data_IF_327643350050
#
_entry.id   IF_327643350050
#
_cell.length_a   1.000
_cell.length_b   1.000
_cell.length_c   1.000
_cell.angle_alpha   90.00
_cell.angle_beta   90.00
_cell.angle_gamma   90.00
#
_symmetry.space_group_name_H-M   'P 1'
#
loop_
_entity.id
_entity.type
_entity.pdbx_description
1 polymer ?
#
# COMPACT_ATOMS: atom_id res chain seq x y z
N UNK A 1 29.13 36.08 18.83
CA UNK A 1 28.61 33.99 19.07
C UNK A 1 28.35 33.66 17.62
N UNK A 2 28.81 33.19 16.87
CA UNK A 2 28.93 32.61 15.69
C UNK A 2 27.98 31.20 15.96
N UNK A 3 26.66 30.91 15.58
CA UNK A 3 26.24 29.74 15.92
C UNK A 3 26.60 28.26 15.74
N UNK A 4 27.23 28.53 14.08
CA UNK A 4 27.77 27.66 13.51
C UNK A 4 29.00 27.03 13.39
N UNK A 5 30.14 27.85 14.24
CA UNK A 5 31.37 27.77 15.56
C UNK A 5 30.83 26.68 16.49
N UNK A 6 30.02 27.33 17.72
CA UNK A 6 30.10 26.27 18.49
C UNK A 6 29.24 25.08 18.48
N UNK A 7 28.10 25.08 17.47
CA UNK A 7 27.16 23.48 16.89
C UNK A 7 27.56 22.72 16.43
N UNK A 8 28.63 21.53 17.26
CA UNK A 8 29.24 20.23 16.98
C UNK A 8 28.59 19.03 16.94
N UNK A 9 27.43 18.40 15.93
CA UNK A 9 26.59 17.12 16.55
C UNK A 9 27.90 16.61 16.35
N UNK A 10 28.81 16.35 17.42
CA UNK A 10 29.50 14.59 18.07
C UNK A 10 28.43 13.61 18.36
N UNK A 11 28.32 12.37 17.39
CA UNK A 11 27.75 11.58 17.24
C UNK A 11 28.46 10.79 18.90
N UNK A 12 27.35 10.71 19.89
CA UNK A 12 27.83 10.21 21.21
C UNK A 12 27.72 7.92 20.62
N UNK A 13 27.47 8.16 19.71
CA UNK A 13 27.06 6.55 19.26
C UNK A 13 28.40 6.55 17.66
N UNK A 14 29.65 6.04 18.10
CA UNK A 14 30.02 6.10 17.03
C UNK A 14 29.76 5.48 15.60
N UNK A 15 30.29 5.54 14.38
CA UNK A 15 29.94 5.04 13.14
C UNK A 15 29.33 3.44 13.80
N UNK A 16 28.12 3.27 13.31
CA UNK A 16 28.03 2.14 13.40
C UNK A 16 28.66 1.39 11.71
N UNK A 17 28.87 0.17 12.30
CA UNK A 17 30.01 -0.81 11.20
C UNK A 17 28.76 -1.02 9.77
N UNK A 18 29.06 -0.57 8.82
CA UNK A 18 28.30 -1.30 7.89
C UNK A 18 28.65 -2.20 7.27
N UNK A 19 27.89 -3.57 7.94
CA UNK A 19 27.78 -4.52 7.26
C UNK A 19 27.24 -4.79 5.69
N UNK A 20 27.72 -4.41 4.54
CA UNK A 20 27.30 -4.66 3.24
C UNK A 20 26.54 -6.20 2.98
N UNK A 21 25.24 -5.68 3.00
CA UNK A 21 24.70 -7.02 2.45
C UNK A 21 25.01 -8.09 1.67
N UNK A 22 25.89 -8.94 1.81
CA UNK A 22 25.96 -10.39 0.81
C UNK A 22 24.99 -11.16 0.45
N UNK A 23 25.30 -12.15 -0.71
CA UNK A 23 24.33 -13.15 -0.94
C UNK A 23 24.89 -14.14 0.07
N UNK A 24 24.25 -14.89 -0.17
CA UNK A 24 24.77 -16.32 0.58
C UNK A 24 26.31 -17.17 -0.15
N UNK A 25 26.62 -16.72 -1.63
CA UNK A 25 27.74 -16.49 -2.57
C UNK A 25 29.07 -15.30 -2.41
N UNK A 26 28.59 -14.38 -1.35
CA UNK A 26 29.28 -13.20 -1.06
C UNK A 26 29.44 -12.36 -2.15
N UNK A 27 28.69 -11.87 -2.75
CA UNK A 27 28.56 -10.77 -3.37
C UNK A 27 27.48 -9.86 -3.09
N UNK A 28 27.78 -8.31 -3.01
CA UNK A 28 27.01 -7.40 -2.77
C UNK A 28 26.00 -6.96 -3.15
N UNK A 29 25.11 -7.12 -2.32
CA UNK A 29 23.81 -6.76 -2.23
C UNK A 29 22.93 -5.56 -2.04
N UNK A 30 22.25 -4.80 -3.09
CA UNK A 30 21.62 -3.38 -2.98
C UNK A 30 21.47 -3.29 -1.19
N UNK A 31 21.77 -2.09 -0.64
CA UNK A 31 21.52 -1.97 1.18
C UNK A 31 19.64 -1.44 1.10
N UNK A 32 19.41 -1.45 -0.25
CA UNK A 32 17.58 -1.19 -0.16
C UNK A 32 16.78 -2.83 -0.35
N UNK A 33 17.69 -3.57 -0.23
CA UNK A 33 17.47 -5.20 -0.49
C UNK A 33 16.44 -5.22 -2.07
N UNK A 34 15.02 -6.02 -1.35
CA UNK A 34 14.18 -5.89 -2.12
C UNK A 34 13.39 -4.29 -2.79
N UNK A 35 13.79 -3.49 -2.25
CA UNK A 35 13.13 -2.74 -2.57
C UNK A 35 14.31 -1.73 -3.65
N UNK A 36 15.25 -2.64 -3.99
CA UNK A 36 16.29 -2.16 -4.97
C UNK A 36 15.46 -1.21 -6.65
N UNK A 37 14.72 -1.76 -6.92
CA UNK A 37 14.08 -1.45 -8.22
C UNK A 37 12.68 0.09 -8.16
N UNK A 38 12.14 -0.05 -6.93
CA UNK A 38 11.56 0.89 -6.85
C UNK A 38 11.66 2.76 -7.37
N UNK A 39 13.11 2.69 -6.77
CA UNK A 39 13.78 4.40 -7.32
C UNK A 39 13.20 4.72 -8.37
N UNK A 40 12.59 5.76 -9.11
CA UNK A 40 12.02 6.14 -10.21
C UNK A 40 10.42 6.37 -10.35
N UNK A 41 9.41 7.05 -11.43
CA UNK A 41 8.37 7.09 -11.11
C UNK A 41 7.79 6.42 -11.62
N UNK A 42 6.60 5.95 -11.74
CA UNK A 42 5.81 5.08 -12.27
C UNK A 42 4.35 5.64 -12.17
N UNK A 43 3.73 5.54 -13.38
CA UNK A 43 2.27 5.05 -14.05
C UNK A 43 1.68 4.43 -14.28
N UNK A 44 0.15 4.53 -13.89
CA UNK A 44 -0.80 3.42 -14.52
C UNK A 44 -1.63 3.87 -14.09
N UNK A 45 -3.04 2.31 -14.17
CA UNK A 45 -4.33 2.83 -13.79
C UNK A 45 -4.79 1.90 -12.83
N UNK A 46 -5.79 2.02 -12.47
CA UNK A 46 -6.31 0.93 -11.68
C UNK A 46 -7.96 0.90 -11.45
N UNK A 47 -8.44 0.40 -9.57
CA UNK A 47 -10.01 0.36 -9.47
C UNK A 47 -9.48 0.93 -8.17
N UNK A 48 -10.35 1.25 -7.72
CA UNK A 48 -10.64 1.76 -6.35
C UNK A 48 -11.87 1.46 -6.21
N UNK A 49 -12.56 1.01 -4.69
CA UNK A 49 -13.84 1.02 -4.08
C UNK A 49 -13.35 1.12 -2.59
N UNK A 50 -14.59 1.59 -2.40
CA UNK A 50 -14.60 1.98 -0.58
C UNK A 50 -16.39 2.13 -0.38
N UNK A 51 -16.52 1.81 0.24
CA UNK A 51 -17.55 2.10 1.62
C UNK A 51 -17.46 2.87 2.17
N UNK A 52 -18.05 4.70 1.85
CA UNK A 52 -17.98 5.55 2.22
C UNK A 52 -19.39 5.59 3.68
N UNK A 53 -19.11 6.13 4.82
CA UNK A 53 -20.25 6.64 5.56
C UNK A 53 -21.26 7.14 4.85
N UNK A 54 -22.28 7.34 5.25
CA UNK A 54 -23.16 8.61 4.60
C UNK A 54 -24.29 8.98 5.37
N UNK A 55 -24.46 9.94 5.81
CA UNK A 55 -25.67 10.51 6.83
C UNK A 55 -26.62 11.39 6.13
N UNK A 56 -28.07 10.84 7.04
CA UNK A 56 -28.97 10.58 6.21
C UNK A 56 -30.59 9.85 6.50
N UNK A 57 -30.88 9.31 4.97
CA UNK A 57 -31.58 8.01 5.15
C UNK A 57 -31.03 6.57 4.98
N UNK A 58 -29.82 6.76 4.86
CA UNK A 58 -29.17 5.63 4.52
C UNK A 58 -27.26 5.54 5.43
N UNK A 59 -26.79 5.01 5.62
CA UNK A 59 -25.36 4.78 6.52
C UNK A 59 -24.27 4.48 5.91
N UNK A 60 -24.57 4.66 4.11
CA UNK A 60 -23.63 4.17 3.79
C UNK A 60 -24.00 4.52 1.75
N UNK A 61 -22.38 4.52 1.31
CA UNK A 61 -22.69 4.95 0.05
C UNK A 61 -21.34 3.91 -1.05
N UNK A 62 -21.47 3.49 -1.72
CA UNK A 62 -20.22 2.88 -2.54
C UNK A 62 -19.97 3.58 -3.65
N UNK A 63 -18.49 3.78 -3.28
CA UNK A 63 -17.72 4.56 -4.31
C UNK A 63 -17.17 4.07 -5.15
N UNK A 64 -16.96 3.61 -6.20
CA UNK A 64 -16.15 3.11 -7.11
C UNK A 64 -15.68 4.58 -8.31
N UNK A 65 -14.05 3.77 -8.65
CA UNK A 65 -13.77 4.58 -9.48
C UNK A 65 -13.04 3.95 -10.46
N UNK A 66 -12.79 4.15 -11.53
CA UNK A 66 -11.53 3.89 -12.10
C UNK A 66 -10.00 4.91 -12.16
N UNK A 67 -9.22 4.60 -12.07
CA UNK A 67 -8.30 5.65 -11.41
C UNK A 67 -7.23 5.72 -12.49
N UNK A 68 -6.36 6.79 -12.38
CA UNK A 68 -5.29 6.94 -13.45
C UNK A 68 -4.15 7.81 -11.84
N UNK A 69 -2.73 6.83 -11.96
CA UNK A 69 -2.07 7.37 -10.53
C UNK A 69 -0.70 8.09 -11.19
N UNK A 70 0.06 7.79 -10.32
CA UNK A 70 1.53 9.01 -10.59
C UNK A 70 2.01 7.50 -8.80
N UNK A 71 3.12 6.86 -9.26
CA UNK A 71 3.94 7.10 -7.82
C UNK A 71 5.24 7.05 -7.87
N UNK A 72 5.57 7.94 -7.27
CA UNK A 72 6.99 8.44 -7.60
C UNK A 72 7.78 7.75 -6.17
N UNK A 73 9.26 7.29 -6.30
CA UNK A 73 9.96 6.91 -5.59
C UNK A 73 11.38 7.59 -5.63
N UNK A 74 11.98 7.83 -4.30
CA UNK A 74 13.29 9.07 -3.99
C UNK A 74 14.18 8.07 -2.99
N UNK A 75 15.15 7.74 -3.27
CA UNK A 75 16.27 7.30 -2.21
C UNK A 75 16.78 7.90 -1.35
N UNK A 76 16.50 7.28 0.35
CA UNK A 76 17.12 8.06 1.30
C UNK A 76 18.04 8.00 1.16
N UNK A 77 19.25 9.16 1.16
CA UNK A 77 20.58 9.06 0.82
C UNK A 77 20.69 8.46 2.21
N UNK A 78 22.08 7.32 1.98
CA UNK A 78 23.10 6.77 3.41
C UNK A 78 22.01 6.01 4.07
N UNK A 79 22.85 5.52 5.63
CA UNK A 79 22.11 5.14 6.28
C UNK A 79 21.15 5.66 7.25
N UNK A 80 20.17 5.41 7.27
CA UNK A 80 19.10 5.32 8.63
C UNK A 80 19.34 4.83 10.13
N UNK A 81 20.22 5.12 10.97
CA UNK A 81 20.72 4.88 12.20
C UNK A 81 19.49 4.56 13.13
N UNK A 82 19.31 2.90 13.22
CA UNK A 82 18.65 2.95 14.85
C UNK A 82 19.18 2.37 16.17
N UNK A 83 19.03 2.74 17.15
CA UNK A 83 20.01 2.26 18.35
C UNK A 83 19.15 1.32 18.83
N UNK A 84 20.04 0.47 19.05
CA UNK A 84 19.79 -0.74 20.25
C UNK A 84 20.09 -0.64 21.50
N UNK A 85 19.29 -1.39 22.06
CA UNK A 85 18.62 -1.59 23.67
C UNK A 85 19.20 -3.09 24.03
N UNK A 86 18.29 -3.77 23.86
CA UNK A 86 18.66 -4.75 23.72
C UNK A 86 19.05 -6.37 22.15
N UNK A 87 20.06 -5.60 21.68
CA UNK A 87 20.49 -5.90 20.28
C UNK A 87 21.42 -4.93 20.06
N UNK A 88 22.70 -5.04 19.07
CA UNK A 88 23.16 -4.12 18.59
C UNK A 88 22.48 -2.97 17.22
N UNK A 89 22.98 -1.44 17.27
CA UNK A 89 22.85 -0.62 16.45
C UNK A 89 22.39 -1.05 14.99
N UNK A 90 21.64 -0.44 14.40
CA UNK A 90 21.06 -0.91 12.93
C UNK A 90 21.07 -0.21 12.16
N UNK A 91 21.56 -0.06 10.70
CA UNK A 91 21.31 0.59 9.49
C UNK A 91 20.15 0.11 9.19
N UNK A 92 19.13 0.88 8.95
CA UNK A 92 17.72 0.69 7.94
C UNK A 92 18.13 1.56 6.54
N UNK A 93 17.78 1.26 5.49
CA UNK A 93 18.01 2.00 4.17
C UNK A 93 16.17 2.18 3.23
N UNK A 94 15.94 3.14 3.10
CA UNK A 94 14.95 3.19 2.46
C UNK A 94 14.51 4.04 1.34
N UNK A 95 13.49 4.12 0.49
CA UNK A 95 13.09 4.92 -0.29
C UNK A 95 11.49 5.91 0.31
N UNK A 96 12.01 7.10 -0.03
CA UNK A 96 10.49 7.77 0.11
C UNK A 96 9.57 7.11 -0.83
N UNK A 97 8.56 7.85 -0.90
CA UNK A 97 7.15 7.70 -1.75
C UNK A 97 6.23 8.81 -1.81
N UNK A 98 5.37 9.37 -3.06
CA UNK A 98 4.52 10.12 -3.25
C UNK A 98 3.43 9.50 -4.26
N UNK A 99 2.58 9.04 -3.58
CA UNK A 99 1.42 7.97 -4.64
C UNK A 99 0.38 9.67 -4.77
N UNK A 100 -0.09 9.62 -6.04
CA UNK A 100 -1.22 10.71 -6.38
C UNK A 100 -2.27 9.68 -7.43
N UNK A 101 -3.52 9.74 -6.43
CA UNK A 101 -4.55 9.68 -7.45
C UNK A 101 -5.35 9.90 -7.95
N UNK A 102 -6.01 10.41 -9.03
CA UNK A 102 -6.81 10.79 -9.76
C UNK A 102 -7.87 9.84 -10.44
N UNK A 103 -9.09 10.21 -10.37
CA UNK A 103 -10.45 9.41 -10.79
C UNK A 103 -10.24 9.96 -12.52
N UNK A 104 -10.53 8.87 -13.40
CA UNK A 104 -10.17 8.87 -14.71
C UNK A 104 -11.51 9.15 -15.66
N UNK A 105 -12.45 9.65 -15.28
CA UNK A 105 -13.62 10.26 -15.70
C UNK A 105 -14.06 11.63 -14.89
N UNK A 106 -14.50 11.48 -14.01
CA UNK A 106 -14.97 12.98 -13.32
C UNK A 106 -13.91 14.03 -13.34
N UNK A 107 -14.26 15.45 -13.66
CA UNK A 107 -13.77 16.18 -13.51
C UNK A 107 -14.29 16.90 -11.90
N UNK A 108 -12.81 17.82 -11.23
CA UNK A 108 -13.26 18.24 -10.77
C UNK A 108 -13.46 20.08 -10.71
N UNK A 109 -13.82 20.67 -9.22
CA UNK A 109 -13.96 21.94 -9.65
C UNK A 109 -13.17 22.87 -10.75
N UNK A 110 -11.99 22.63 -10.72
CA UNK A 110 -11.24 23.29 -11.45
C UNK A 110 -11.13 23.14 -12.79
N UNK A 111 -11.81 22.15 -13.71
CA UNK A 111 -11.89 20.93 -15.19
C UNK A 111 -10.41 20.50 -15.18
N UNK A 112 -9.90 19.49 -13.97
CA UNK A 112 -8.97 18.93 -14.10
C UNK A 112 -9.51 17.61 -13.92
N UNK A 113 -9.30 15.62 -13.75
CA UNK A 113 -9.42 15.09 -13.62
C UNK A 113 -9.90 15.41 -11.93
N UNK A 114 -10.52 14.57 -11.36
CA UNK A 114 -10.71 14.86 -9.55
C UNK A 114 -9.40 14.00 -9.14
N UNK A 115 -8.89 14.99 -7.77
CA UNK A 115 -7.70 14.27 -7.02
C UNK A 115 -8.78 13.62 -6.34
N UNK A 116 -8.35 12.07 -6.18
CA UNK A 116 -9.39 10.72 -5.35
C UNK A 116 -7.81 10.90 -3.81
N UNK A 117 -6.70 10.78 -3.79
CA UNK A 117 -6.12 10.17 -2.98
C UNK A 117 -4.55 11.36 -3.33
N UNK A 118 -3.76 11.73 -2.31
CA UNK A 118 -2.19 12.28 -2.48
C UNK A 118 -1.78 11.68 -1.14
N UNK A 119 -0.67 10.45 -1.17
CA UNK A 119 -0.55 10.17 0.24
C UNK A 119 1.07 9.92 0.04
N UNK A 120 1.76 10.78 0.79
CA UNK A 120 3.58 10.42 1.26
C UNK A 120 3.61 9.43 2.13
N UNK A 121 5.12 8.44 1.85
CA UNK A 121 5.96 7.92 2.77
C UNK A 121 6.90 7.09 2.44
N UNK A 122 7.15 6.28 3.47
CA UNK A 122 8.11 5.63 3.15
C UNK A 122 8.35 4.12 2.97
N UNK A 123 9.16 3.37 2.37
CA UNK A 123 9.63 1.95 2.24
C UNK A 123 11.01 1.80 3.06
N UNK A 124 11.05 0.94 4.22
CA UNK A 124 11.78 0.98 4.56
C UNK A 124 12.63 -0.58 4.57
N UNK A 125 13.57 -0.64 4.27
CA UNK A 125 14.36 -2.47 4.27
C UNK A 125 14.86 -2.47 5.81
N UNK A 126 14.62 -3.32 6.37
CA UNK A 126 15.42 -3.67 7.92
C UNK A 126 15.80 -4.70 7.60
N UNK A 127 17.59 -4.91 8.04
CA UNK A 127 18.49 -5.97 8.17
C UNK A 127 17.66 -6.66 9.31
N UNK A 128 18.49 -8.08 9.11
CA UNK A 128 17.99 -9.04 10.19
C UNK A 128 18.05 -8.45 11.49
N UNK A 129 17.10 -8.81 12.36
CA UNK A 129 17.68 -8.89 13.93
C UNK A 129 17.51 -9.97 14.96
N UNK A 130 18.22 -9.76 16.04
CA UNK A 130 18.28 -10.31 16.93
C UNK A 130 17.23 -10.09 18.17
N UNK A 131 16.90 -9.43 18.41
CA UNK A 131 15.88 -8.48 19.52
C UNK A 131 15.02 -7.62 18.80
N UNK A 132 13.60 -7.76 18.48
CA UNK A 132 12.91 -9.04 18.30
C UNK A 132 13.79 -10.07 16.97
N UNK A 133 13.65 -11.20 17.11
CA UNK A 133 14.56 -11.99 16.58
C UNK A 133 13.85 -12.14 15.37
N UNK A 134 14.40 -11.68 13.97
CA UNK A 134 13.48 -11.65 13.21
C UNK A 134 14.39 -11.62 11.37
N UNK A 135 14.06 -12.14 10.17
CA UNK A 135 15.09 -12.58 9.23
C UNK A 135 15.10 -10.83 8.60
N UNK A 136 15.56 -10.12 7.66
CA UNK A 136 15.56 -9.01 7.19
C UNK A 136 14.03 -9.03 6.22
N UNK A 137 13.21 -7.46 6.75
CA UNK A 137 12.06 -7.49 6.60
C UNK A 137 11.75 -5.97 5.97
N UNK A 138 10.90 -5.81 5.33
CA UNK A 138 10.48 -4.29 5.00
C UNK A 138 9.26 -3.47 5.54
N UNK A 139 9.37 -2.61 5.86
CA UNK A 139 8.29 -1.83 6.69
C UNK A 139 7.87 -0.52 5.06
N UNK A 140 6.38 -0.22 5.51
CA UNK A 140 5.94 0.68 4.59
C UNK A 140 5.30 2.20 6.26
N UNK A 141 5.38 3.18 6.02
CA UNK A 141 5.15 4.16 6.77
C UNK A 141 4.17 5.05 5.93
N UNK A 142 3.11 5.26 6.32
CA UNK A 142 2.60 6.35 5.42
C UNK A 142 1.36 7.59 6.36
N UNK A 143 1.26 8.62 5.51
CA UNK A 143 0.24 9.30 5.81
C UNK A 143 -0.60 9.85 4.79
N UNK A 144 -1.99 9.28 5.56
CA UNK A 144 -3.04 9.72 4.81
C UNK A 144 -4.06 11.09 4.51
N UNK A 145 -3.87 11.46 3.44
CA UNK A 145 -4.62 12.86 3.86
C UNK A 145 -5.68 13.04 4.14
N UNK A 146 -6.74 11.85 4.56
CA UNK A 146 -8.10 11.39 5.03
C UNK A 146 -7.72 11.36 6.68
N UNK A 147 -6.96 11.53 7.58
CA UNK A 147 -6.52 11.44 8.83
C UNK A 147 -6.59 10.73 9.20
N UNK A 148 -5.47 9.50 8.75
CA UNK A 148 -4.81 8.14 9.50
C UNK A 148 -3.25 8.45 8.40
N UNK A 149 -2.65 7.78 9.87
CA UNK A 149 -0.88 7.29 9.49
C UNK A 149 -0.84 6.18 10.11
N UNK A 150 -0.15 5.09 9.52
CA UNK A 150 0.21 3.66 8.99
C UNK A 150 1.75 3.62 9.61
N UNK A 151 1.58 2.29 9.57
CA UNK A 151 3.04 1.62 9.75
C UNK A 151 3.01 0.12 10.09
N UNK A 152 2.77 -0.28 7.96
CA UNK A 152 2.76 -1.48 7.88
C UNK A 152 3.77 -2.76 7.77
N UNK A 153 4.35 -3.60 8.36
CA UNK A 153 5.48 -4.63 7.93
C UNK A 153 5.18 -5.81 7.38
N UNK A 154 6.50 -6.32 7.30
CA UNK A 154 6.35 -7.52 6.95
C UNK A 154 7.52 -8.04 5.67
N UNK A 155 7.60 -8.91 4.61
CA UNK A 155 8.68 -9.75 4.39
C UNK A 155 8.59 -9.34 2.59
N UNK A 156 9.71 -9.82 2.06
CA UNK A 156 9.94 -10.09 0.55
C UNK A 156 9.83 -11.84 0.70
N UNK A 157 9.01 -12.07 -0.67
CA UNK A 157 8.70 -13.39 -1.03
C UNK A 157 9.49 -14.02 -1.92
N UNK A 158 10.56 -15.34 -2.16
CA UNK A 158 10.82 -15.75 -3.14
C UNK A 158 10.73 -15.22 -4.36
N UNK A 159 11.83 -14.58 -5.27
CA UNK A 159 11.52 -14.71 -6.79
C UNK A 159 10.86 -15.47 -7.48
N UNK A 160 10.01 -15.62 -7.97
CA UNK A 160 9.80 -16.21 -9.16
C UNK A 160 9.64 -15.81 -10.23
N UNK A 161 10.13 -16.80 -11.37
CA UNK A 161 10.22 -16.77 -12.87
C UNK A 161 8.85 -16.35 -13.66
N UNK A 162 7.93 -16.24 -13.11
CA UNK A 162 6.64 -15.79 -13.93
C UNK A 162 5.87 -14.77 -13.34
N UNK A 163 4.52 -15.09 -14.07
CA UNK A 163 3.20 -13.93 -13.56
C UNK A 163 3.01 -13.84 -11.83
N UNK A 164 2.83 -13.22 -11.04
CA UNK A 164 2.45 -13.24 -9.26
C UNK A 164 1.23 -14.14 -9.31
N UNK A 165 0.76 -14.86 -8.26
CA UNK A 165 -0.41 -15.31 -8.25
C UNK A 165 -1.24 -14.53 -7.52
N UNK A 166 -2.46 -14.06 -7.66
CA UNK A 166 -3.50 -12.85 -7.50
C UNK A 166 -4.81 -13.76 -6.93
N UNK A 167 -4.49 -13.89 -5.79
CA UNK A 167 -5.60 -13.96 -5.28
C UNK A 167 -6.67 -13.14 -5.15
N UNK A 168 -8.16 -13.81 -5.36
CA UNK A 168 -9.44 -12.93 -4.74
C UNK A 168 -9.89 -11.89 -3.75
N UNK A 169 -10.01 -10.69 -4.00
CA UNK A 169 -10.31 -10.18 -2.70
C UNK A 169 -11.61 -9.44 -2.46
N UNK A 170 -12.97 -9.61 -1.69
CA UNK A 170 -14.09 -9.30 -1.55
C UNK A 170 -13.57 -7.73 -1.00
N UNK A 171 -15.10 -7.20 -1.75
CA UNK A 171 -15.64 -5.66 -0.92
C UNK A 171 -16.69 -5.90 0.08
N UNK A 172 -16.80 -7.13 0.35
CA UNK A 172 -18.40 -7.22 1.04
C UNK A 172 -17.92 -7.08 2.47
N UNK A 173 -19.12 -6.14 3.29
CA UNK A 173 -18.75 -6.05 4.27
C UNK A 173 -18.99 -6.79 5.72
N UNK A 174 -18.47 -6.69 6.59
CA UNK A 174 -19.02 -8.09 7.08
C UNK A 174 -19.58 -7.59 8.95
N UNK A 175 -19.67 -8.37 9.88
CA UNK A 175 -19.55 -7.97 11.33
C UNK A 175 -18.57 -7.92 11.98
N UNK A 176 -17.77 -6.84 12.92
CA UNK A 176 -16.65 -6.89 13.64
C UNK A 176 -16.86 -7.73 14.51
N UNK A 177 -17.67 -8.16 15.48
CA UNK A 177 -17.62 -9.48 16.34
C UNK A 177 -17.69 -10.98 15.68
N UNK A 178 -17.04 -11.40 15.86
CA UNK A 178 -17.17 -13.11 15.63
C UNK A 178 -18.53 -13.43 15.13
N UNK A 179 -18.63 -14.30 14.41
CA UNK A 179 -17.98 -15.06 13.44
C UNK A 179 -17.17 -14.38 12.09
N UNK A 180 -17.69 -13.03 12.07
CA UNK A 180 -17.47 -12.08 10.78
C UNK A 180 -18.83 -12.52 9.90
N UNK A 181 -19.69 -12.52 9.90
CA UNK A 181 -21.04 -12.80 9.03
C UNK A 181 -20.81 -11.75 7.90
N UNK A 182 -20.68 -12.03 6.69
CA UNK A 182 -20.66 -11.09 5.87
C UNK A 182 -22.42 -10.99 5.60
N UNK A 183 -22.61 -9.13 4.75
CA UNK A 183 -23.45 -8.57 4.61
C UNK A 183 -23.76 -8.40 3.34
N UNK A 184 -24.50 -8.69 2.57
CA UNK A 184 -24.91 -8.39 1.23
C UNK A 184 -25.62 -7.06 0.83
N UNK A 185 -25.41 -5.85 0.14
CA UNK A 185 -26.18 -5.06 0.07
C UNK A 185 -26.39 -4.69 -1.68
N UNK A 186 -27.71 -4.27 -1.69
CA UNK A 186 -28.04 -4.21 -2.98
C UNK A 186 -26.96 -3.25 -4.26
N UNK A 187 -26.28 -1.75 -3.74
CA UNK A 187 -25.24 -1.56 -4.12
C UNK A 187 -23.50 -2.21 -4.71
N UNK A 188 -23.86 -3.42 -4.49
CA UNK A 188 -23.05 -4.36 -4.72
C UNK A 188 -23.27 -4.92 -6.36
N UNK A 189 -24.59 -5.26 -6.28
CA UNK A 189 -25.42 -5.25 -7.75
C UNK A 189 -25.29 -4.04 -8.91
N UNK A 190 -24.40 -4.15 -9.86
CA UNK A 190 -24.51 -3.47 -10.85
C UNK A 190 -25.87 -2.90 -11.39
N UNK A 191 -26.37 -4.07 -11.52
CA UNK A 191 -27.55 -4.29 -12.49
C UNK A 191 -29.28 -3.83 -11.15
N UNK A 192 -28.72 -3.47 -10.40
CA UNK A 192 -29.60 -2.53 -9.54
C UNK A 192 -29.32 -1.26 -9.57
N UNK A 193 -30.43 -0.49 -9.71
CA UNK A 193 -30.21 0.59 -9.80
C UNK A 193 -30.39 1.34 -8.33
N UNK A 194 -29.00 2.47 -7.94
CA UNK A 194 -28.93 3.17 -6.75
C UNK A 194 -28.34 4.22 -6.68
N UNK A 195 -29.25 5.09 -5.78
CA UNK A 195 -28.06 6.28 -5.83
C UNK A 195 -27.24 6.19 -4.42
N UNK A 196 -27.12 5.25 -3.63
CA UNK A 196 -25.97 4.97 -3.16
C UNK A 196 -24.51 4.26 -3.10
N UNK A 197 -24.36 4.56 -4.49
CA UNK A 197 -23.42 4.21 -5.48
C UNK A 197 -22.98 4.91 -6.42
N UNK A 198 -21.80 5.03 -6.78
CA UNK A 198 -21.25 6.06 -7.92
C UNK A 198 -22.20 5.57 -9.17
N UNK A 199 -22.49 6.49 -10.09
CA UNK A 199 -23.56 6.57 -10.89
C UNK A 199 -22.49 6.03 -12.10
N UNK A 200 -23.19 5.03 -13.22
CA UNK A 200 -22.85 4.07 -14.12
C UNK A 200 -22.20 5.15 -15.05
N UNK A 201 -22.44 6.49 -15.27
CA UNK A 201 -21.73 7.28 -16.77
C UNK A 201 -19.93 7.72 -15.96
N UNK A 202 -19.99 7.57 -14.81
CA UNK A 202 -18.58 8.06 -14.24
C UNK A 202 -17.80 6.99 -14.24
N UNK A 203 -18.31 5.30 -14.39
CA UNK A 203 -17.28 4.38 -14.32
C UNK A 203 -17.97 3.26 -15.33
N UNK A 204 -17.80 3.80 -16.25
CA UNK A 204 -18.21 3.39 -17.90
C UNK A 204 -17.76 2.13 -18.39
N UNK A 205 -16.48 1.74 -17.91
CA UNK A 205 -15.57 0.29 -18.09
C UNK A 205 -15.80 -0.62 -16.77
N UNK A 206 -16.17 -0.23 -15.33
CA UNK A 206 -16.73 -1.01 -14.04
C UNK A 206 -17.51 -2.24 -14.65
N UNK A 207 -17.15 -3.55 -14.33
CA UNK A 207 -17.77 -4.72 -14.48
C UNK A 207 -18.85 -5.21 -13.27
N UNK A 208 -19.30 -6.30 -13.20
CA UNK A 208 -20.13 -7.03 -11.97
C UNK A 208 -18.40 -7.57 -11.50
N UNK A 209 -17.64 -8.46 -12.13
CA UNK A 209 -16.73 -9.20 -12.15
C UNK A 209 -15.68 -8.17 -11.16
N UNK A 210 -15.55 -6.84 -11.33
CA UNK A 210 -14.63 -6.33 -10.85
C UNK A 210 -15.06 -5.56 -9.75
N UNK A 211 -16.91 -5.23 -9.35
CA UNK A 211 -17.41 -4.92 -7.87
C UNK A 211 -16.84 -6.82 -7.16
N UNK A 212 -17.04 -7.31 -7.68
CA UNK A 212 -17.22 -8.73 -7.03
C UNK A 212 -15.76 -9.29 -6.41
N UNK A 213 -14.58 -8.98 -7.13
CA UNK A 213 -13.03 -9.18 -6.74
C UNK A 213 -12.17 -8.35 -7.65
N UNK A 214 -12.40 -7.44 -7.31
CA UNK A 214 -11.02 -6.08 -7.68
C UNK A 214 -9.85 -6.70 -8.19
N UNK A 215 -9.20 -7.46 -7.57
CA UNK A 215 -7.89 -8.32 -8.00
C UNK A 215 -8.43 -8.70 -9.84
N UNK A 216 -9.61 -8.72 -9.92
CA UNK A 216 -9.47 -9.09 -11.21
C UNK A 216 -8.95 -8.45 -12.62
N UNK A 217 -9.15 -7.15 -11.80
CA UNK A 217 -8.09 -5.81 -12.66
C UNK A 217 -7.00 -6.24 -13.53
N UNK A 218 -6.33 -6.19 -12.07
CA UNK A 218 -4.70 -6.92 -11.75
C UNK A 218 -4.38 -7.94 -12.78
N UNK A 219 -5.00 -9.38 -12.93
CA UNK A 219 -5.31 -10.39 -13.21
C UNK A 219 -5.57 -10.17 -15.19
N UNK A 220 -6.68 -9.52 -15.58
CA UNK A 220 -6.39 -8.63 -16.57
C UNK A 220 -5.45 -8.07 -17.11
N UNK A 221 -4.81 -7.31 -16.59
CA UNK A 221 -3.74 -6.30 -16.73
C UNK A 221 -2.54 -7.26 -17.11
N UNK A 222 -2.45 -8.14 -16.90
CA UNK A 222 -1.22 -8.80 -17.22
C UNK A 222 -1.66 -9.92 -17.77
N UNK A 223 -2.30 -10.57 -18.06
CA UNK A 223 -2.82 -11.68 -19.57
C UNK A 223 -2.61 -11.38 -20.64
N UNK A 224 -1.34 -12.21 -21.13
CA UNK A 224 -0.52 -12.56 -22.60
C UNK A 224 0.46 -11.70 -22.29
N UNK A 225 0.99 -11.20 -21.38
CA UNK A 225 2.25 -10.60 -20.65
C UNK A 225 3.22 -11.68 -20.84
N UNK A 226 4.79 -11.61 -21.29
CA UNK A 226 5.39 -12.16 -20.44
C UNK A 226 6.40 -11.86 -19.18
N UNK A 227 5.81 -12.13 -18.29
CA UNK A 227 6.62 -11.64 -16.95
C UNK A 227 7.37 -12.81 -17.19
N UNK A 228 8.87 -12.20 -16.93
CA UNK A 228 10.25 -13.23 -16.40
C UNK A 228 10.52 -13.65 -14.99
N UNK A 229 9.95 -12.55 -14.40
CA UNK A 229 10.46 -12.16 -12.45
C UNK A 229 9.56 -11.25 -11.78
N UNK A 230 8.90 -11.76 -11.03
CA UNK A 230 8.60 -11.03 -9.95
C UNK A 230 9.19 -11.41 -8.65
N UNK A 231 9.12 -10.08 -7.96
CA UNK A 231 9.44 -9.65 -6.36
C UNK A 231 8.39 -9.33 -5.37
N UNK A 232 8.01 -9.78 -4.78
CA UNK A 232 6.62 -9.37 -4.12
C UNK A 232 6.66 -9.19 -2.78
N UNK A 233 6.25 -7.77 -2.32
CA UNK A 233 6.87 -7.28 -0.96
C UNK A 233 5.00 -7.52 -0.35
N UNK A 234 5.33 -7.81 0.99
CA UNK A 234 3.51 -8.22 1.77
C UNK A 234 3.84 -7.65 3.06
N UNK A 235 2.45 -6.49 3.56
CA UNK A 235 3.02 -6.03 4.33
C UNK A 235 1.79 -5.80 5.06
N UNK A 236 1.59 -5.81 5.97
CA UNK A 236 0.50 -5.69 7.13
C UNK A 236 0.57 -4.73 8.44
N UNK A 237 -0.37 -3.90 8.36
CA UNK A 237 -0.23 -3.39 10.21
C UNK A 237 -0.93 -3.92 11.13
N UNK A 238 -1.22 -5.64 10.96
CA UNK A 238 -1.11 -6.56 11.44
C UNK A 238 0.40 -7.41 11.64
N UNK A 239 0.78 -7.85 12.75
CA UNK A 239 1.97 -8.92 13.07
C UNK A 239 1.85 -9.82 12.12
N UNK A 240 2.50 -10.29 10.87
CA UNK A 240 2.63 -10.97 9.67
C UNK A 240 3.78 -12.37 10.43
N UNK A 241 4.67 -12.44 11.49
CA UNK A 241 4.80 -13.29 11.89
C UNK A 241 6.12 -14.18 10.77
N UNK A 242 7.03 -13.51 10.47
CA UNK A 242 8.19 -12.34 11.10
C UNK A 242 7.29 -11.01 10.17
N UNK A 243 7.22 -9.79 10.92
CA UNK A 243 8.15 -9.82 11.83
C UNK A 243 6.53 -10.10 13.03
N UNK A 244 6.81 -10.63 13.97
CA UNK A 244 6.28 -10.74 15.16
C UNK A 244 5.72 -9.69 16.11
N UNK A 245 5.63 -8.55 15.83
CA UNK A 245 5.38 -7.42 16.36
C UNK A 245 5.72 -6.48 15.88
N UNK A 246 4.74 -5.07 16.11
CA UNK A 246 5.24 -3.71 15.54
C UNK A 246 3.95 -3.48 14.32
N UNK A 247 3.54 -2.44 14.04
CA UNK A 247 2.90 -2.10 12.84
C UNK A 247 1.83 -1.56 13.40
N UNK A 248 0.61 -1.15 12.71
CA UNK A 248 -0.85 -0.14 13.56
C UNK A 248 -0.81 1.34 12.48
N UNK A 249 -2.05 1.33 13.15
CA UNK A 249 -2.83 2.73 12.08
C UNK A 249 -3.26 3.86 13.44
N UNK A 250 -3.31 4.59 13.15
CA UNK A 250 -3.53 5.87 14.10
C UNK A 250 -4.22 6.96 13.48
N UNK A 251 -5.35 7.31 13.99
CA UNK A 251 -6.55 8.15 13.31
C UNK A 251 -7.00 9.42 14.07
N UNK A 252 -7.14 10.46 13.21
CA UNK A 252 -7.77 11.39 13.98
C UNK A 252 -9.01 11.53 14.74
N UNK A 253 -9.84 12.12 15.47
CA UNK A 253 -10.50 12.02 16.61
C UNK A 253 -11.94 12.52 15.54
N UNK A 254 -11.54 12.90 14.65
CA UNK A 254 -13.04 12.73 13.35
C UNK A 254 -13.94 11.60 13.04
N UNK A 255 -12.79 10.66 12.86
CA UNK A 255 -12.62 9.31 12.31
C UNK A 255 -13.05 7.85 13.37
N UNK A 256 -11.88 8.39 14.22
CA UNK A 256 -12.32 7.68 15.50
C UNK A 256 -13.32 7.72 16.55
N UNK A 257 -13.95 9.22 15.66
CA UNK A 257 -15.81 9.16 16.57
C UNK A 257 -15.57 9.46 18.15
N UNK A 258 -16.84 9.44 19.14
CA UNK A 258 -16.83 9.32 20.69
C UNK A 258 -17.64 8.59 21.28
N UNK A 259 -18.64 8.62 22.43
CA UNK A 259 -19.55 7.75 22.61
C UNK A 259 -20.22 7.13 21.32
N UNK A 260 -20.98 7.69 20.35
CA UNK A 260 -21.65 7.38 19.58
C UNK A 260 -21.02 6.29 18.35
N UNK A 261 -19.25 6.50 18.67
CA UNK A 261 -18.72 5.28 17.32
C UNK A 261 -18.30 5.83 16.63
N UNK A 262 -17.15 5.22 15.56
CA UNK A 262 -16.39 6.15 15.04
C UNK A 262 -17.30 5.92 13.79
N UNK A 263 -16.76 7.50 13.13
CA UNK A 263 -17.36 7.67 11.68
C UNK A 263 -16.97 6.90 10.71
N UNK A 264 -15.43 6.80 10.50
CA UNK A 264 -14.41 5.82 9.79
C UNK A 264 -13.65 5.51 10.31
N UNK A 265 -13.48 4.46 11.41
CA UNK A 265 -12.22 3.97 12.18
C UNK A 265 -11.36 2.92 11.18
N UNK A 266 -10.34 3.54 10.30
CA UNK A 266 -8.70 2.39 9.94
C UNK A 266 -8.81 2.08 10.94
N UNK A 267 -8.86 0.44 10.88
CA UNK A 267 -8.41 -0.66 12.16
C UNK A 267 -7.37 -1.40 11.42
N UNK A 268 -7.18 -1.71 9.91
CA UNK A 268 -5.87 -2.63 9.95
C UNK A 268 -5.95 -2.03 7.81
N UNK A 269 -4.33 -2.36 7.81
CA UNK A 269 -4.12 -2.02 6.31
C UNK A 269 -3.27 -3.10 5.61
N UNK A 270 -3.72 -4.08 5.01
CA UNK A 270 -2.51 -4.99 4.34
C UNK A 270 -2.73 -4.30 2.73
N UNK A 271 -1.53 -4.67 1.98
CA UNK A 271 -1.24 -4.80 1.34
C UNK A 271 0.15 -5.73 0.49
N UNK A 272 -0.19 -5.36 -0.95
CA UNK A 272 0.63 -6.89 -1.56
C UNK A 272 1.07 -6.27 -2.57
N UNK A 273 2.77 -5.75 -2.77
CA UNK A 273 3.65 -5.42 -4.17
C UNK A 273 3.96 -6.35 -4.74
N UNK A 274 3.74 -6.22 -6.53
CA UNK A 274 4.55 -7.63 -7.41
C UNK A 274 5.08 -6.39 -8.13
N UNK A 275 6.78 -6.65 -8.00
CA UNK A 275 7.47 -5.80 -9.09
C UNK A 275 8.06 -6.99 -9.90
N UNK A 276 8.07 -6.58 -11.49
CA UNK A 276 7.77 -7.13 -12.07
C UNK A 276 8.94 -7.04 -13.07
N UNK A 277 9.27 -7.74 -14.02
CA UNK A 277 10.23 -7.43 -15.31
C UNK A 277 9.42 -8.64 -16.38
N UNK A 278 8.65 -7.56 -17.15
CA UNK A 278 8.11 -8.08 -18.10
C UNK A 278 9.06 -7.78 -19.63
N UNK A 279 8.75 -9.22 -20.63
CA UNK A 279 9.99 -9.00 -21.84
C UNK A 279 8.96 -8.82 -22.82
N UNK A 280 9.29 -7.72 -23.80
CA UNK A 280 8.33 -7.51 -24.88
C UNK A 280 8.58 -8.10 -26.25
N UNK A 281 7.89 -7.86 -26.90
CA UNK A 281 8.09 -9.40 -28.35
C UNK A 281 9.29 -8.56 -28.94
N UNK A 282 9.82 -7.17 -28.77
CA UNK A 282 10.70 -6.41 -28.99
C UNK A 282 12.74 -7.13 -29.21
N UNK A 283 11.73 -8.29 -27.64
CA UNK A 283 13.28 -8.67 -26.99
C UNK A 283 13.77 -7.41 -25.73
N UNK A 284 13.30 -6.22 -25.50
CA UNK A 284 13.13 -5.29 -24.59
C UNK A 284 12.67 -5.60 -23.22
N UNK A 285 13.12 -5.47 -22.31
CA UNK A 285 12.03 -5.19 -21.03
C UNK A 285 11.67 -3.90 -20.40
N UNK A 286 10.83 -4.24 -19.33
CA UNK A 286 10.61 -2.96 -18.49
C UNK A 286 9.58 -3.12 -17.21
N UNK A 287 10.09 -2.63 -16.73
CA UNK A 287 9.48 -2.52 -15.16
C UNK A 287 8.45 -2.02 -14.75
N UNK A 288 7.04 -3.16 -14.30
CA UNK A 288 6.06 -2.76 -13.72
C UNK A 288 5.71 -3.77 -12.67
N UNK A 289 4.98 -2.73 -12.14
CA UNK A 289 4.13 -2.91 -10.22
C UNK A 289 3.17 -2.84 -10.56
N UNK A 290 2.63 -4.17 -10.09
CA UNK A 290 0.94 -4.04 -9.87
C UNK A 290 1.19 -4.16 -8.03
N UNK A 291 0.30 -3.84 -7.40
CA UNK A 291 -0.26 -3.53 -5.93
C UNK A 291 -1.80 -4.09 -6.02
N UNK A 292 -2.25 -4.78 -4.72
CA UNK A 292 -3.36 -4.53 -3.90
C UNK A 292 -3.64 -4.10 -2.81
N UNK A 293 -4.07 -3.70 -2.56
CA UNK A 293 -4.67 -3.27 -0.83
C UNK A 293 -5.57 -3.31 -0.46
N UNK A 294 -5.32 -3.46 1.12
CA UNK A 294 -7.15 -3.84 1.64
C UNK A 294 -7.00 -2.59 2.78
N UNK A 295 -8.02 -1.97 3.23
CA UNK A 295 -7.52 -1.22 4.43
C UNK A 295 -9.51 -2.10 4.60
N UNK A 296 -9.38 -1.85 5.73
CA UNK A 296 -10.32 -2.68 7.04
C UNK A 296 -11.23 -1.08 7.60
N UNK A 297 -11.92 -0.35 7.11
CA UNK A 297 -12.47 0.95 7.73
C UNK A 297 -13.66 0.20 8.70
N UNK A 298 -13.99 0.56 10.08
CA UNK A 298 -14.99 0.33 11.05
C UNK A 298 -16.00 1.63 11.09
N UNK A 299 -17.33 1.39 11.12
CA UNK A 299 -18.42 1.91 11.20
C UNK A 299 -19.58 1.46 11.03
N UNK A 300 -20.41 1.82 12.16
CA UNK A 300 -21.68 1.29 12.14
C UNK A 300 -22.17 -0.20 12.42
N UNK A 301 -21.06 -0.63 13.53
CA UNK A 301 -21.16 -1.64 13.55
C UNK A 301 -20.64 -3.29 12.80
N UNK A 302 -20.03 -2.51 11.66
CA UNK A 302 -19.58 -3.29 10.37
C UNK A 302 -18.15 -2.92 10.48
N UNK A 303 -16.97 -3.74 9.85
CA UNK A 303 -16.22 -3.70 8.97
C UNK A 303 -15.98 -3.80 7.39
N UNK A 304 -15.92 -2.83 7.19
CA UNK A 304 -15.96 -2.50 5.61
C UNK A 304 -14.46 -2.54 4.79
N UNK A 305 -14.32 -3.33 3.91
CA UNK A 305 -13.19 -3.37 2.93
C UNK A 305 -13.04 -2.37 2.10
N UNK A 306 -12.05 -1.46 2.09
CA UNK A 306 -11.88 -0.77 0.95
C UNK A 306 -10.71 -1.17 0.14
N UNK A 307 -10.85 -1.57 -1.01
CA UNK A 307 -9.81 -1.80 -1.72
C UNK A 307 -9.50 -1.09 -3.28
N UNK A 308 -8.15 -1.35 -2.71
CA UNK A 308 -7.38 -0.24 -3.99
C UNK A 308 -7.07 -0.92 -4.90
N UNK A 309 -6.29 -0.98 -6.22
CA UNK A 309 -5.58 -2.01 -7.10
C UNK A 309 -5.21 -1.39 -8.54
N UNK A 310 -3.38 -1.37 -8.45
CA UNK A 310 -3.45 -0.39 -9.88
C UNK A 310 -1.94 -1.78 -10.25
N UNK A 311 -2.27 -1.22 -11.71
CA UNK A 311 -0.68 -1.47 -12.74
C UNK A 311 -0.27 -0.10 -13.42
N UNK A 312 1.40 -0.26 -12.93
CA UNK A 312 2.27 0.81 -13.06
C UNK A 312 3.03 0.50 -14.08
N UNK A 313 3.46 1.22 -14.66
CA UNK A 313 4.75 1.12 -15.87
C UNK A 313 6.17 2.51 -14.93
N UNK A 314 7.27 1.51 -15.08
CA UNK A 314 8.22 2.49 -14.97
C UNK A 314 8.52 3.46 -15.70
N UNK A 315 8.70 4.67 -16.10
CA UNK A 315 8.97 5.64 -17.23
C UNK A 315 9.87 6.31 -16.72
#
# INVERSE_FOLDING_TARGET
MDVLADFQLTSVSGRIPSIAPVTQAGLPVSPFGSLVHLPGIWKGRGFNQIWRPFHGSQDRFLELNETIETLEFEAIPGDIPNRGLLQADINLHGVRYLQQIQDAHVLGPNGKLAGLHIEPGIWLSTPPTSNPLDPATVARMASIPHGTTLVAQGGTLPVINHAPPIAPVSITPFTIAPPHSPIQFPETNLGVPSQFRTPHADIPNVTQAMVNNPNIVLSHAIAGQNITSTTTLRVSTTPLNPPATGGGTSNIAFLQGAAGGPNAQSVTVEATFWIETVKEPNGTTKLQLQYTQTVLLNFNGLSWPHVTVATLVKV
#
